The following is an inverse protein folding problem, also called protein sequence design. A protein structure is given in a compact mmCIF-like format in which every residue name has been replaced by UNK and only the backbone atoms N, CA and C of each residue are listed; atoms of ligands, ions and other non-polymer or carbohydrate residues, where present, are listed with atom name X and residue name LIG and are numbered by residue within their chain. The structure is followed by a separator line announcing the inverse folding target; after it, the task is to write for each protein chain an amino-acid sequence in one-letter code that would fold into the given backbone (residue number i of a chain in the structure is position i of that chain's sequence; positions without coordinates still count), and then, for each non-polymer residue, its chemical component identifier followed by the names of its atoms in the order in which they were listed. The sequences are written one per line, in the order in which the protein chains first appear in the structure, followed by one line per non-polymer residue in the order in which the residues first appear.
data_IF_307595331895
#
_entry.id   IF_307595331895
#
_cell.length_a   1.000
_cell.length_b   1.000
_cell.length_c   1.000
_cell.angle_alpha   90.00
_cell.angle_beta   90.00
_cell.angle_gamma   90.00
#
_symmetry.space_group_name_H-M   'P 1'
#
loop_
_entity.id
_entity.type
_entity.pdbx_description
1 polymer ?
#
# COMPACT_ATOMS: atom_id res chain seq x y z
N UNK A 1 -12.51 13.13 -13.78
CA UNK A 1 -13.09 12.32 -14.07
C UNK A 1 -11.68 11.33 -12.92
N UNK A 2 -12.56 10.38 -11.70
CA UNK A 2 -11.68 9.56 -10.68
C UNK A 2 -11.16 8.81 -11.67
N UNK A 3 -9.63 8.43 -11.50
CA UNK A 3 -9.49 6.86 -11.93
C UNK A 3 -10.38 6.18 -11.93
N UNK A 4 -10.81 5.21 -12.49
CA UNK A 4 -11.68 3.94 -12.65
C UNK A 4 -10.25 2.53 -12.73
N UNK A 5 -9.07 2.93 -12.96
CA UNK A 5 -7.96 2.11 -12.54
C UNK A 5 -8.06 1.16 -11.04
N UNK A 6 -8.73 -0.52 -11.79
CA UNK A 6 -8.68 -0.73 -10.18
C UNK A 6 -6.88 -1.27 -9.37
N UNK A 7 -6.73 -1.27 -8.20
CA UNK A 7 -5.27 -1.69 -7.89
C UNK A 7 -5.36 -2.76 -7.95
N UNK A 8 -3.76 -2.80 -8.23
CA UNK A 8 -2.56 -4.45 -8.42
C UNK A 8 -2.99 -5.07 -6.90
N UNK A 9 -3.12 -6.58 -7.26
CA UNK A 9 -2.99 -7.57 -6.54
C UNK A 9 -2.35 -7.76 -5.47
N UNK A 10 -1.85 -7.78 -3.95
CA UNK A 10 -0.60 -8.29 -3.50
C UNK A 10 -0.14 -8.89 -4.31
N UNK A 11 -0.92 -9.90 -4.43
CA UNK A 11 -0.08 -11.46 -5.65
C UNK A 11 0.79 -10.88 -6.51
N UNK A 12 0.51 -10.11 -7.00
CA UNK A 12 0.94 -8.93 -8.63
C UNK A 12 2.25 -8.32 -7.95
N UNK A 13 2.23 -7.20 -7.00
CA UNK A 13 3.61 -6.46 -6.34
C UNK A 13 3.87 -7.06 -5.48
N UNK A 14 4.24 -8.63 -4.75
CA UNK A 14 5.15 -9.58 -4.42
C UNK A 14 5.70 -9.77 -5.74
N UNK A 15 5.08 -10.09 -7.15
CA UNK A 15 5.67 -10.29 -8.32
C UNK A 15 7.00 -9.80 -9.00
N UNK A 16 6.29 -8.56 -8.83
CA UNK A 16 7.42 -7.18 -9.44
C UNK A 16 8.70 -7.25 -8.39
N UNK A 17 8.12 -7.57 -6.80
CA UNK A 17 9.72 -7.26 -6.13
C UNK A 17 10.58 -8.36 -6.18
N UNK A 18 9.73 -9.79 -6.49
CA UNK A 18 10.84 -10.90 -6.56
C UNK A 18 11.01 -11.18 -8.08
N UNK A 19 10.43 -10.78 -8.90
CA UNK A 19 11.07 -11.24 -10.82
C UNK A 19 10.62 -11.98 -10.90
N UNK A 20 8.86 -12.46 -10.23
CA UNK A 20 8.20 -13.65 -10.94
C UNK A 20 7.41 -13.30 -11.77
N UNK A 21 6.56 -14.29 -12.64
CA UNK A 21 5.37 -14.12 -13.14
C UNK A 21 4.53 -13.14 -12.94
N UNK A 22 4.00 -12.64 -14.08
CA UNK A 22 2.76 -11.99 -13.54
C UNK A 22 1.35 -12.55 -13.07
N UNK A 23 0.95 -11.87 -12.47
CA UNK A 23 -0.49 -12.89 -11.75
C UNK A 23 -1.76 -12.69 -12.32
N UNK A 24 -1.95 -13.70 -13.34
CA UNK A 24 -3.24 -13.85 -14.20
C UNK A 24 -4.42 -12.86 -12.90
N UNK A 25 -4.58 -12.73 -12.08
CA UNK A 25 -5.82 -12.02 -11.63
C UNK A 25 -5.58 -10.93 -11.03
N UNK A 26 -4.14 -10.46 -11.49
CA UNK A 26 -4.37 -8.94 -11.66
C UNK A 26 -5.14 -8.12 -12.11
N UNK A 27 -6.20 -7.05 -12.24
CA UNK A 27 -6.49 -6.68 -13.10
C UNK A 27 -5.77 -5.82 -14.03
N UNK A 28 -5.06 -5.49 -13.97
CA UNK A 28 -3.89 -4.48 -14.53
C UNK A 28 -2.96 -5.64 -15.89
N UNK A 29 -2.71 -6.67 -15.40
CA UNK A 29 -2.12 -7.71 -16.09
C UNK A 29 -1.54 -7.19 -17.61
N UNK A 30 -2.80 -7.09 -18.19
CA UNK A 30 -2.64 -6.54 -19.70
C UNK A 30 -2.30 -5.27 -20.25
N UNK A 31 -1.52 -4.19 -18.88
CA UNK A 31 -1.29 -3.02 -19.14
C UNK A 31 0.45 -3.39 -18.47
N UNK A 32 0.57 -4.49 -17.88
CA UNK A 32 1.99 -5.13 -17.29
C UNK A 32 2.71 -5.85 -18.50
N UNK A 33 2.21 -6.22 -19.09
CA UNK A 33 2.72 -7.01 -20.48
C UNK A 33 3.25 -6.45 -21.54
N UNK A 34 4.50 -6.86 -22.15
CA UNK A 34 5.35 -6.16 -22.98
C UNK A 34 5.87 -7.05 -23.99
N UNK A 35 5.65 -6.90 -25.46
CA UNK A 35 6.24 -8.02 -26.28
C UNK A 35 7.89 -8.48 -25.90
N UNK A 36 8.71 -7.70 -24.37
CA UNK A 36 10.19 -7.82 -24.76
C UNK A 36 10.05 -9.00 -22.87
N UNK A 37 8.57 -8.72 -22.41
CA UNK A 37 9.06 -8.93 -20.92
C UNK A 37 8.57 -10.77 -20.92
N UNK A 38 8.44 -11.66 -21.69
CA UNK A 38 8.26 -13.33 -21.50
C UNK A 38 7.49 -13.90 -20.17
N UNK A 39 6.49 -12.80 -20.09
CA UNK A 39 5.10 -13.39 -18.96
C UNK A 39 5.29 -12.59 -17.54
N UNK A 40 6.71 -11.84 -17.72
CA UNK A 40 7.24 -11.01 -16.21
C UNK A 40 6.44 -9.60 -16.06
N UNK A 41 7.40 -9.31 -14.83
CA UNK A 41 6.98 -8.03 -14.94
C UNK A 41 7.97 -7.31 -15.84
N UNK A 42 8.07 -5.79 -16.53
CA UNK A 42 8.55 -4.99 -17.54
C UNK A 42 9.92 -4.17 -16.82
N UNK A 43 9.78 -4.07 -14.92
CA UNK A 43 10.22 -3.11 -14.44
C UNK A 43 10.79 -3.89 -13.33
N UNK A 44 11.62 -3.50 -12.46
CA UNK A 44 11.87 -3.97 -10.85
C UNK A 44 11.45 -2.62 -10.59
N UNK A 45 11.19 -2.73 -8.96
CA UNK A 45 10.40 -1.74 -8.13
C UNK A 45 11.12 -0.60 -7.86
N UNK A 46 12.62 -0.22 -7.36
CA UNK A 46 13.57 0.60 -7.52
C UNK A 46 13.15 1.65 -9.15
N UNK A 47 13.07 0.64 -10.24
CA UNK A 47 12.58 1.61 -11.62
C UNK A 47 11.31 2.16 -11.45
N UNK A 48 10.12 0.90 -10.97
CA UNK A 48 8.78 1.63 -10.77
C UNK A 48 8.52 2.82 -10.16
N UNK A 49 9.34 2.97 -8.42
CA UNK A 49 9.55 4.03 -7.81
C UNK A 49 9.81 5.42 -8.25
N UNK A 50 11.17 5.15 -9.13
CA UNK A 50 11.87 5.99 -9.91
C UNK A 50 10.87 6.99 -11.18
N UNK A 51 10.39 5.57 -12.03
CA UNK A 51 9.36 6.42 -12.80
C UNK A 51 7.90 7.27 -12.30
N UNK A 52 7.48 6.60 -10.81
CA UNK A 52 6.62 7.38 -10.54
C UNK A 52 6.78 8.61 -9.96
N UNK A 53 7.86 8.48 -8.98
CA UNK A 53 8.40 9.79 -8.58
C UNK A 53 8.88 11.09 -9.80
N UNK A 54 9.23 10.34 -10.93
CA UNK A 54 9.45 11.50 -11.97
C UNK A 54 7.37 11.97 -12.56
N UNK A 55 6.47 11.35 -12.60
CA UNK A 55 5.19 10.94 -13.43
C UNK A 55 4.52 12.20 -11.80
N UNK A 56 4.83 11.80 -10.80
CA UNK A 56 4.24 12.70 -9.90
C UNK A 56 5.13 14.55 -9.96
N UNK A 57 6.27 14.52 -10.19
CA UNK A 57 6.52 15.72 -10.08
C UNK A 57 6.06 16.68 -11.38
N UNK A 58 5.35 15.74 -12.93
CA UNK A 58 5.26 16.06 -14.00
C UNK A 58 4.09 16.34 -13.81
N UNK A 59 2.99 15.60 -13.74
CA UNK A 59 1.66 15.58 -13.91
C UNK A 59 0.80 15.04 -12.64
N UNK A 60 0.08 15.90 -11.72
CA UNK A 60 -0.34 15.19 -10.13
C UNK A 60 -1.83 14.86 -10.48
N UNK A 61 -2.47 16.20 -11.21
CA UNK A 61 -4.01 16.23 -11.31
C UNK A 61 -4.84 14.91 -11.89
N UNK A 62 -4.00 14.13 -12.30
CA UNK A 62 -4.80 13.11 -12.88
C UNK A 62 -4.74 11.06 -12.24
N UNK A 63 -3.40 10.96 -12.01
CA UNK A 63 -2.89 10.18 -11.29
C UNK A 63 -2.96 9.82 -10.12
N UNK A 64 -2.99 10.61 -9.13
CA UNK A 64 -3.24 10.82 -7.68
C UNK A 64 -4.50 11.15 -7.35
N UNK A 65 -5.08 10.32 -6.77
CA UNK A 65 -6.34 10.75 -6.28
C UNK A 65 -6.80 10.31 -4.62
N UNK A 66 -6.98 11.36 -3.84
CA UNK A 66 -7.12 11.25 -2.74
C UNK A 66 -8.27 10.19 -2.21
N UNK A 67 -8.04 9.48 -1.25
CA UNK A 67 -8.81 8.16 -0.78
C UNK A 67 -9.92 8.50 0.34
N UNK A 68 -9.67 9.50 0.92
CA UNK A 68 -10.25 10.39 2.10
C UNK A 68 -9.10 10.75 3.36
N UNK A 69 -9.66 11.18 4.28
CA UNK A 69 -8.56 11.83 5.36
C UNK A 69 -8.94 10.68 6.76
N UNK A 70 -7.84 9.87 6.82
CA UNK A 70 -7.46 8.87 8.29
C UNK A 70 -6.68 9.88 8.86
N UNK A 71 -7.43 11.05 9.63
CA UNK A 71 -6.49 12.05 10.70
C UNK A 71 -5.45 13.07 10.06
N UNK A 72 -5.14 14.01 11.11
CA UNK A 72 -5.08 15.67 10.58
C UNK A 72 -3.86 15.29 9.86
N UNK A 73 -3.03 14.73 9.22
CA UNK A 73 -1.52 14.55 9.19
C UNK A 73 -1.42 13.53 8.14
N UNK A 74 -1.64 12.30 7.33
CA UNK A 74 -1.43 12.03 6.12
C UNK A 74 -2.88 11.64 5.54
N UNK A 75 -2.92 11.49 4.65
CA UNK A 75 -3.75 11.25 3.52
C UNK A 75 -3.45 9.55 2.50
N UNK A 76 -4.14 8.86 2.48
CA UNK A 76 -3.60 8.10 1.76
C UNK A 76 -4.52 8.28 0.13
N UNK A 77 -3.34 8.06 -0.85
CA UNK A 77 -4.06 8.49 -2.37
C UNK A 77 -3.83 7.23 -2.87
N UNK A 78 -4.26 7.00 -3.93
CA UNK A 78 -4.70 5.81 -4.88
C UNK A 78 -3.91 6.47 -6.14
N UNK A 79 -2.38 6.29 -6.27
CA UNK A 79 -1.58 6.21 -7.28
C UNK A 79 -1.70 5.08 -8.47
N UNK A 80 -1.33 5.62 -9.90
CA UNK A 80 -1.48 5.01 -11.01
C UNK A 80 0.21 5.55 -11.77
N UNK A 81 0.67 4.25 -12.07
CA UNK A 81 1.70 4.61 -12.97
C UNK A 81 1.26 4.49 -14.17
N UNK A 82 1.11 5.28 -14.71
CA UNK A 82 0.51 5.13 -16.47
C UNK A 82 1.48 4.60 -17.11
N UNK A 83 2.21 4.86 -17.26
CA UNK A 83 3.24 4.09 -18.44
C UNK A 83 3.28 2.46 -18.45
N UNK A 84 2.94 2.06 -17.06
CA UNK A 84 2.84 0.31 -17.01
C UNK A 84 1.52 0.00 -16.48
N UNK A 85 0.63 0.67 -16.14
CA UNK A 85 -0.33 0.42 -15.30
C UNK A 85 -0.72 -0.30 -14.07
N UNK A 86 0.41 0.34 -13.26
CA UNK A 86 0.72 -0.28 -11.90
C UNK A 86 0.28 0.72 -10.93
N UNK A 87 -1.28 0.17 -10.19
CA UNK A 87 -1.44 1.11 -9.46
C UNK A 87 -2.12 0.67 -7.92
N UNK A 88 -1.97 1.29 -6.87
CA UNK A 88 -1.25 0.92 -5.51
C UNK A 88 -1.81 2.66 -4.22
N UNK A 89 -1.83 2.09 -3.55
CA UNK A 89 -1.46 3.38 -2.68
C UNK A 89 -0.12 4.18 -2.10
N UNK A 90 -0.48 5.39 -2.17
CA UNK A 90 0.40 5.86 -1.70
C UNK A 90 -0.12 7.16 -0.41
N UNK A 91 0.53 6.80 1.02
CA UNK A 91 0.87 7.49 2.06
C UNK A 91 1.39 8.13 2.17
N UNK A 92 0.74 9.75 2.19
CA UNK A 92 1.55 10.87 1.77
C UNK A 92 1.57 11.86 3.39
N UNK A 93 2.49 12.42 3.19
CA UNK A 93 2.93 13.19 4.81
C UNK A 93 4.09 14.23 4.36
N UNK A 94 3.97 15.61 5.34
CA UNK A 94 4.44 17.06 5.45
C UNK A 94 6.40 16.50 5.54
N UNK A 95 6.73 17.67 5.19
CA UNK A 95 8.50 17.18 5.79
C UNK A 95 8.31 17.07 7.14
N UNK A 96 7.48 17.88 8.24
CA UNK A 96 7.80 18.01 9.39
C UNK A 96 7.49 16.67 10.58
N UNK A 97 6.73 15.92 9.93
CA UNK A 97 6.37 14.30 10.30
C UNK A 97 6.91 13.11 9.93
N UNK A 98 7.56 13.76 8.72
CA UNK A 98 8.08 12.38 7.49
C UNK A 98 9.75 12.15 8.69
N UNK A 99 10.05 12.26 9.31
CA UNK A 99 11.01 11.37 10.19
C UNK A 99 10.41 10.84 11.54
N UNK A 100 9.17 10.77 11.51
CA UNK A 100 8.07 10.00 12.61
C UNK A 100 7.69 9.03 11.64
N UNK A 101 7.29 9.44 10.38
CA UNK A 101 6.85 8.44 9.33
C UNK A 101 7.48 7.89 8.43
N UNK A 102 8.79 8.06 8.36
CA UNK A 102 9.88 7.25 7.96
C UNK A 102 10.39 6.22 8.63
N UNK A 103 10.35 5.94 10.22
CA UNK A 103 10.47 4.57 10.66
C UNK A 103 9.80 3.56 10.08
N UNK A 104 8.46 4.17 10.15
CA UNK A 104 7.11 2.78 9.59
C UNK A 104 7.70 1.79 8.30
N UNK A 105 8.86 2.71 7.65
CA UNK A 105 9.35 1.63 6.47
C UNK A 105 10.31 0.93 7.06
N UNK A 106 10.76 1.09 7.97
CA UNK A 106 12.39 0.14 8.57
C UNK A 106 11.60 -0.79 9.46
N UNK A 107 10.38 -0.93 9.62
CA UNK A 107 8.99 -2.22 10.52
C UNK A 107 8.59 -2.81 8.72
N UNK A 108 7.89 -2.03 7.78
CA UNK A 108 8.07 -3.02 7.10
C UNK A 108 9.46 -3.58 5.83
N UNK A 109 10.54 -2.86 6.60
CA UNK A 109 11.71 -4.14 5.90
C UNK A 109 12.01 -5.18 6.78
N UNK A 110 11.33 -5.12 7.93
CA UNK A 110 11.58 -6.31 8.94
C UNK A 110 10.61 -7.24 8.59
N UNK A 111 8.99 -6.89 8.14
CA UNK A 111 8.07 -7.67 7.80
C UNK A 111 8.19 -8.17 6.68
N UNK A 112 9.14 -7.84 5.54
CA UNK A 112 9.78 -8.85 4.30
C UNK A 112 8.80 -10.03 4.25
N UNK A 113 8.89 -11.37 5.17
CA UNK A 113 8.21 -12.21 5.33
C UNK A 113 6.77 -12.45 5.23
N UNK A 114 6.26 -11.28 5.83
CA UNK A 114 4.83 -11.40 5.83
C UNK A 114 4.05 -10.34 5.28
N UNK A 115 4.53 -9.32 4.19
CA UNK A 115 4.05 -8.75 2.91
C UNK A 115 3.26 -9.93 2.36
N UNK A 116 2.21 -8.95 1.85
CA UNK A 116 0.86 -9.53 0.89
C UNK A 116 0.26 -10.76 1.98
N UNK A 117 0.52 -11.14 3.09
CA UNK A 117 -0.40 -12.48 3.98
C UNK A 117 -0.86 -11.49 5.31
N UNK A 118 0.23 -11.23 6.36
CA UNK A 118 -0.28 -10.36 7.00
C UNK A 118 -0.40 -8.97 7.29
N UNK A 119 0.49 -7.93 6.60
CA UNK A 119 0.85 -6.80 5.73
C UNK A 119 0.74 -6.25 4.13
N UNK A 120 0.64 -5.04 4.28
CA UNK A 120 0.35 -5.28 2.42
C UNK A 120 2.03 -4.89 1.93
N UNK A 121 1.86 -5.14 0.77
CA UNK A 121 3.62 -5.17 0.20
C UNK A 121 4.11 -3.88 0.16
N UNK A 122 4.73 -3.57 0.92
CA UNK A 122 5.41 -1.89 0.96
C UNK A 122 6.57 -1.99 -0.38
N UNK A 123 6.48 -1.28 -1.45
CA UNK A 123 7.04 -1.18 -2.47
C UNK A 123 8.68 -0.08 -2.08
N UNK A 124 8.10 0.93 -1.28
CA UNK A 124 9.41 2.00 -0.96
C UNK A 124 8.83 2.87 -0.56
N UNK A 125 9.55 3.98 -0.16
CA UNK A 125 9.49 5.66 -0.29
C UNK A 125 9.64 6.50 -1.51
N UNK A 126 8.87 7.65 -1.99
CA UNK A 126 9.07 8.65 -3.11
C UNK A 126 8.91 9.80 -2.06
N UNK A 127 10.01 10.91 -2.74
CA UNK A 127 10.55 11.71 -2.36
C UNK A 127 10.52 12.97 -3.29
N UNK A 128 9.16 13.54 -3.32
CA UNK A 128 9.15 14.40 -4.13
C UNK A 128 9.87 16.03 -4.53
N UNK A 129 10.06 16.22 -5.99
CA UNK A 129 10.96 17.49 -5.71
C UNK A 129 10.08 18.57 -5.24
N UNK A 130 8.91 18.78 -5.79
CA UNK A 130 7.73 19.82 -5.18
C UNK A 130 6.57 19.53 -3.95
N UNK A 131 6.34 20.53 -3.79
CA UNK A 131 5.31 20.33 -2.60
C UNK A 131 4.41 20.26 -3.00
N UNK A 132 3.22 19.37 -2.70
CA UNK A 132 1.63 18.92 -3.13
C UNK A 132 1.48 19.68 -1.69
N UNK A 133 0.09 20.69 -1.98
CA UNK A 133 -0.46 21.48 -0.83
C UNK A 133 -2.19 20.85 -1.09
N UNK A 134 -2.19 19.69 -0.49
CA UNK A 134 -3.57 19.01 -0.36
C UNK A 134 -4.26 20.10 0.62
N UNK A 135 -5.83 20.58 0.66
CA UNK A 135 -6.28 21.22 1.27
C UNK A 135 -6.93 20.07 2.63
N UNK A 136 -6.55 20.53 3.46
CA UNK A 136 -6.81 19.84 5.04
C UNK A 136 -5.75 18.98 5.62
N UNK A 137 -4.72 18.53 4.84
CA UNK A 137 -3.34 17.63 5.07
C UNK A 137 -2.08 18.82 5.10
N UNK A 138 -1.93 19.56 4.26
CA UNK A 138 -1.04 20.22 4.21
C UNK A 138 -0.28 20.17 3.07
N UNK A 139 0.80 20.33 3.14
CA UNK A 139 2.39 20.57 2.51
C UNK A 139 3.20 19.06 2.41
N UNK A 140 2.36 18.27 1.56
CA UNK A 140 2.72 16.75 1.10
C UNK A 140 3.95 16.56 0.02
N UNK A 141 5.34 16.09 0.98
CA UNK A 141 6.42 15.79 0.42
C UNK A 141 7.06 14.21 0.05
N UNK A 142 6.61 13.67 0.84
CA UNK A 142 7.06 12.26 1.10
C UNK A 142 5.84 11.45 1.60
N UNK A 143 6.20 10.35 0.62
CA UNK A 143 5.54 8.78 0.23
C UNK A 143 5.72 7.74 0.92
N UNK A 144 4.81 6.94 1.59
CA UNK A 144 5.45 5.62 2.01
C UNK A 144 4.15 4.70 0.49
N UNK A 145 4.48 3.83 -0.63
CA UNK A 145 4.26 3.35 -1.65
C UNK A 145 4.10 1.73 -0.98
N UNK A 146 2.79 1.18 -1.16
CA UNK A 146 2.56 0.40 -0.75
C UNK A 146 1.11 -0.23 -1.43
N UNK A 147 0.92 -1.60 -1.48
CA UNK A 147 -0.46 -2.29 -1.95
C UNK A 147 -1.55 -1.62 -1.50
N UNK A 148 -3.03 -1.73 -1.79
CA UNK A 148 -4.16 -1.68 -1.54
C UNK A 148 -4.60 -3.09 -0.51
N UNK A 149 -4.60 -2.38 0.87
CA UNK A 149 -4.94 -3.79 1.77
C UNK A 149 -6.46 -4.27 2.28
N UNK A 150 -7.61 -2.96 1.35
CA UNK A 150 -9.15 -3.86 1.18
C UNK A 150 -9.32 -2.32 2.37
N UNK A 151 -10.62 -2.63 2.63
CA UNK A 151 -11.10 -1.49 3.55
C UNK A 151 -10.91 -1.62 4.97
N UNK A 152 -10.92 -0.60 5.57
CA UNK A 152 -10.67 -1.30 7.53
C UNK A 152 -11.73 -1.71 7.53
N UNK A 153 -11.64 -2.86 9.06
CA UNK A 153 -12.73 -3.21 9.93
C UNK A 153 -14.10 -2.10 10.40
N UNK A 154 -13.00 -0.81 10.84
CA UNK A 154 -14.04 0.34 11.01
C UNK A 154 -15.29 0.33 10.03
N UNK A 155 -14.48 0.58 8.73
CA UNK A 155 -15.31 1.27 7.71
C UNK A 155 -16.60 -0.16 7.48
N UNK A 156 -16.13 -1.36 7.23
CA UNK A 156 -17.37 -2.15 7.11
C UNK A 156 -18.32 -2.69 8.62
N UNK A 157 -18.00 -1.94 9.21
CA UNK A 157 -18.72 -1.75 10.82
C UNK A 157 -18.81 -3.70 11.28
N UNK A 158 -17.31 -4.10 11.18
CA UNK A 158 -17.35 -5.08 11.63
C UNK A 158 -16.31 -5.53 13.07
N UNK A 159 -16.01 -4.53 14.28
CA UNK A 159 -15.42 -4.17 14.86
C UNK A 159 -15.53 -5.13 15.84
N UNK A 160 -17.27 -5.38 15.83
CA UNK A 160 -17.08 -6.91 16.82
C UNK A 160 -17.35 -8.03 16.51
N UNK A 161 -16.25 -8.47 15.38
CA UNK A 161 -16.29 -9.27 14.73
C UNK A 161 -14.44 -9.72 14.97
N UNK A 162 -13.68 -8.85 15.33
CA UNK A 162 -12.27 -8.54 15.73
C UNK A 162 -11.68 -9.45 16.90
N UNK A 163 -12.87 -9.88 17.85
CA UNK A 163 -11.85 -10.44 18.96
C UNK A 163 -12.87 -12.02 18.86
N UNK A 164 -13.85 -12.17 18.16
CA UNK A 164 -14.68 -13.20 18.02
C UNK A 164 -14.27 -14.62 18.07
N UNK A 165 -14.61 -15.68 18.18
CA UNK A 165 -14.05 -17.18 17.77
C UNK A 165 -14.44 -17.16 15.88
N UNK A 166 -14.84 -16.48 15.40
CA UNK A 166 -15.35 -15.90 14.09
C UNK A 166 -14.21 -16.32 13.04
N UNK A 167 -14.62 -16.51 11.36
CA UNK A 167 -13.34 -17.01 10.59
C UNK A 167 -12.83 -15.65 10.52
N UNK A 168 -13.21 -13.87 10.81
CA UNK A 168 -12.60 -12.92 11.08
C UNK A 168 -11.45 -12.64 12.19
N UNK A 169 -11.80 -13.19 13.74
CA UNK A 169 -11.08 -13.07 14.80
C UNK A 169 -9.96 -13.95 14.17
N UNK A 170 -10.14 -15.01 13.95
CA UNK A 170 -9.15 -15.60 13.50
C UNK A 170 -7.95 -15.60 12.79
N UNK A 171 -8.50 -15.14 11.53
CA UNK A 171 -7.81 -13.79 10.73
C UNK A 171 -6.67 -12.95 11.38
N UNK A 172 -7.01 -12.24 11.98
CA UNK A 172 -6.67 -10.80 12.94
C UNK A 172 -5.91 -11.70 14.15
N UNK A 173 -5.99 -13.07 14.65
CA UNK A 173 -4.83 -12.81 15.72
C UNK A 173 -3.57 -13.82 14.96
N UNK A 174 -3.94 -14.68 13.66
CA UNK A 174 -2.77 -15.14 12.81
C UNK A 174 -2.41 -13.98 12.47
N UNK A 175 -2.88 -13.11 11.54
CA UNK A 175 -2.01 -11.58 10.84
C UNK A 175 -0.90 -11.01 12.39
N UNK A 176 -1.78 -10.79 13.47
CA UNK A 176 -0.92 -10.18 14.36
C UNK A 176 0.15 -10.97 14.86
N UNK A 177 -0.15 -12.42 14.95
CA UNK A 177 1.06 -13.31 15.76
C UNK A 177 1.98 -13.62 14.47
N UNK A 178 1.75 -13.99 13.42
CA UNK A 178 2.91 -13.83 12.50
C UNK A 178 3.70 -12.43 11.92
N UNK A 179 3.03 -11.11 12.55
CA UNK A 179 3.83 -10.38 13.07
C UNK A 179 4.61 -10.03 14.21
N UNK A 180 4.20 -10.42 15.16
CA UNK A 180 5.08 -10.85 16.21
C UNK A 180 6.29 -11.91 16.51
N UNK A 181 6.11 -13.08 15.72
CA UNK A 181 7.30 -13.98 15.62
C UNK A 181 8.20 -13.29 14.77
N UNK A 182 8.03 -12.00 14.08
CA UNK A 182 9.16 -11.09 13.48
C UNK A 182 9.60 -10.24 14.21
N UNK A 183 9.50 -10.33 15.84
CA UNK A 183 9.76 -9.33 16.90
C UNK A 183 9.16 -8.04 16.86
N UNK A 184 8.39 -7.68 15.91
CA UNK A 184 7.50 -6.42 16.01
C UNK A 184 6.38 -6.68 16.97
N UNK A 185 5.69 -5.60 17.50
CA UNK A 185 4.85 -5.24 17.97
C UNK A 185 4.17 -4.03 17.67
N UNK A 186 3.02 -3.71 17.11
CA UNK A 186 1.59 -2.84 16.87
C UNK A 186 1.16 -2.21 18.41
N UNK A 187 1.58 -1.02 18.16
CA UNK A 187 1.48 -0.22 19.37
C UNK A 187 0.32 0.50 19.56
N UNK A 188 -0.80 0.62 18.35
CA UNK A 188 -1.75 1.07 18.22
C UNK A 188 -2.62 0.34 17.47
N UNK A 189 -3.09 -1.16 17.76
CA UNK A 189 -3.62 -2.36 17.20
C UNK A 189 -5.41 -1.88 17.38
N UNK A 190 -6.08 -1.12 15.94
CA UNK A 190 -7.07 -0.78 16.56
C UNK A 190 -8.38 -1.20 14.98
N UNK A 191 -9.22 -1.31 15.19
CA UNK A 191 -10.42 -1.82 13.32
C UNK A 191 -10.03 -1.06 12.54
N UNK A 192 -9.42 0.01 12.29
CA UNK A 192 -8.96 0.90 11.90
C UNK A 192 -7.97 1.27 10.79
N UNK A 193 -6.94 0.22 11.67
CA UNK A 193 -5.29 -0.55 11.29
C UNK A 193 -5.72 -1.64 11.19
N UNK A 194 -6.67 -2.48 10.59
CA UNK A 194 -7.10 -3.57 10.21
C UNK A 194 -8.28 -3.88 9.03
N UNK A 195 -7.58 -3.68 8.08
CA UNK A 195 -7.85 -3.59 6.49
C UNK A 195 -8.49 -5.89 6.22
N UNK A 196 -9.38 -5.52 5.96
CA UNK A 196 -10.09 -6.98 5.24
C UNK A 196 -9.15 -6.94 3.78
N UNK A 197 -8.45 -7.71 3.13
CA UNK A 197 -7.89 -8.00 1.98
C UNK A 197 -8.70 -9.35 0.98
N UNK A 198 -9.69 -9.10 0.38
CA UNK A 198 -10.52 -10.46 -0.21
C UNK A 198 -9.59 -10.99 -1.21
N UNK A 199 -8.51 -10.59 -1.67
CA UNK A 199 -8.14 -11.20 -2.64
C UNK A 199 -7.11 -12.01 -1.91
N UNK A 200 -6.49 -12.21 -0.79
CA UNK A 200 -5.86 -12.67 0.07
C UNK A 200 -6.58 -13.82 0.79
N UNK A 201 -7.52 -13.12 1.13
CA UNK A 201 -8.61 -13.61 2.44
C UNK A 201 -8.07 -13.90 3.70
N UNK A 202 -7.80 -12.63 3.72
CA UNK A 202 -6.65 -12.35 5.30
C UNK A 202 -6.50 -10.90 5.65
N UNK A 203 -6.83 -10.45 6.90
CA UNK A 203 -6.63 -9.36 7.87
C UNK A 203 -5.08 -8.51 6.97
N UNK A 204 -4.91 -7.24 6.90
CA UNK A 204 -3.74 -6.93 6.74
C UNK A 204 -3.48 -5.89 7.42
N UNK A 205 -2.55 -5.42 8.42
CA UNK A 205 -1.88 -4.92 9.40
C UNK A 205 -1.25 -3.75 9.32
N UNK A 206 -1.85 -2.14 9.22
CA UNK A 206 -1.22 -1.23 8.60
C UNK A 206 -1.19 -0.17 10.08
N UNK A 207 -0.22 1.36 9.79
CA UNK A 207 0.29 2.07 10.62
C UNK A 207 0.95 2.10 11.96
N UNK A 208 2.43 1.34 11.29
CA UNK A 208 3.43 0.83 12.11
C UNK A 208 3.98 2.06 13.34
N UNK A 209 4.48 2.10 14.23
CA UNK A 209 5.00 3.51 15.16
C UNK A 209 6.69 2.63 15.67
#
# INVERSE_FOLDING_TARGET
QPHDTPFCTQRCLLGLQHSLPLDPNCPNTPMHQRPSSKNHHPITTPHLLHLLNHQLNTTLTHNCTPLGTNGAHSAPFKLTLTTYGYTFIGKGSTTSLWPEISRESKIYNILRPVQGSAVPVFLGEVNLAHTYFLHGVGAIRHMLVMGWGGESLRCLGREGEMFGEGGLGREVERSVREIEELGVRHRDLHSGNLLWCEEVGRVLVIDFH
#
